data_IF_373304963655
#
_entry.id   IF_373304963655
#
_cell.length_a   1.000
_cell.length_b   1.000
_cell.length_c   1.000
_cell.angle_alpha   90.00
_cell.angle_beta   90.00
_cell.angle_gamma   90.00
#
_symmetry.space_group_name_H-M   'P 1'
#
loop_
_entity.id
_entity.type
_entity.pdbx_description
1 polymer ?
#
# COMPACT_ATOMS: atom_id res chain seq x y z
N UNK A 1 16.23 -21.26 -3.94
CA UNK A 1 16.29 -20.84 -2.49
C UNK A 1 16.31 -19.69 -2.34
N UNK A 2 16.56 -18.41 -2.99
CA UNK A 2 17.41 -17.35 -2.63
C UNK A 2 16.12 -16.56 -2.81
N UNK A 3 15.07 -16.99 -3.49
CA UNK A 3 13.71 -15.69 -3.87
C UNK A 3 13.04 -15.42 -2.73
N UNK A 4 13.23 -16.56 -1.76
CA UNK A 4 11.99 -17.00 -0.72
C UNK A 4 12.51 -15.88 0.31
N UNK A 5 13.93 -15.59 0.81
CA UNK A 5 14.61 -15.11 1.44
C UNK A 5 14.17 -13.52 1.47
N UNK A 6 15.00 -13.07 0.04
CA UNK A 6 14.58 -11.59 -0.34
C UNK A 6 13.31 -11.14 -0.07
N UNK A 7 12.07 -11.81 -0.26
CA UNK A 7 10.68 -11.72 -0.45
C UNK A 7 10.45 -11.49 0.86
N UNK A 8 10.55 -12.41 2.24
CA UNK A 8 10.88 -12.12 3.21
C UNK A 8 11.01 -10.79 4.19
N UNK A 9 12.33 -10.49 3.84
CA UNK A 9 13.00 -9.13 3.85
C UNK A 9 12.60 -8.26 3.49
N UNK A 10 11.86 -7.98 2.15
CA UNK A 10 11.39 -6.93 2.06
C UNK A 10 9.48 -6.63 2.34
N UNK A 11 8.85 -7.96 3.16
CA UNK A 11 7.87 -7.71 3.78
C UNK A 11 8.23 -7.31 4.99
N UNK A 12 9.04 -7.79 5.83
CA UNK A 12 9.70 -6.75 7.01
C UNK A 12 10.41 -5.55 7.32
N UNK A 13 10.64 -5.18 5.80
CA UNK A 13 11.09 -3.45 5.86
C UNK A 13 9.85 -2.52 5.20
N UNK A 14 8.61 -3.16 5.33
CA UNK A 14 7.11 -2.70 5.38
C UNK A 14 6.64 -2.61 6.66
N UNK A 15 6.96 -3.69 7.33
CA UNK A 15 5.59 -3.76 8.49
C UNK A 15 6.48 -3.00 9.94
N UNK A 16 5.56 -2.98 11.10
CA UNK A 16 6.14 -2.62 11.95
C UNK A 16 6.53 -0.89 12.09
N UNK A 17 8.09 -1.13 12.31
CA UNK A 17 8.98 0.42 12.71
C UNK A 17 8.66 1.10 11.18
N UNK A 18 8.99 0.11 10.22
CA UNK A 18 9.32 0.24 8.79
C UNK A 18 10.36 0.75 8.50
N UNK A 19 11.24 0.19 7.63
CA UNK A 19 12.46 0.27 7.18
C UNK A 19 12.30 1.16 5.45
N UNK A 20 12.40 2.51 5.26
CA UNK A 20 11.76 3.29 4.23
C UNK A 20 12.77 2.71 3.19
N UNK A 21 14.25 3.29 3.50
CA UNK A 21 15.38 3.00 3.10
C UNK A 21 15.59 1.63 2.81
N UNK A 22 15.38 0.66 3.15
CA UNK A 22 15.27 -1.19 3.01
C UNK A 22 14.38 -1.08 1.72
N UNK A 23 12.75 -1.05 2.31
CA UNK A 23 11.80 -1.25 1.30
C UNK A 23 12.29 0.02 0.23
N UNK A 24 12.55 0.68 -0.19
CA UNK A 24 12.82 1.37 -1.60
C UNK A 24 14.21 0.45 -2.38
N UNK A 25 15.22 0.06 -1.48
CA UNK A 25 16.30 -0.95 -2.02
C UNK A 25 15.68 -2.32 -2.30
N UNK A 26 14.62 -2.65 -2.14
CA UNK A 26 14.74 -3.71 -1.96
C UNK A 26 13.15 -3.83 -3.14
N UNK A 27 12.73 -3.14 -3.03
CA UNK A 27 11.63 -2.84 -4.37
C UNK A 27 12.59 -2.94 -5.50
N UNK A 28 13.40 -1.87 -5.85
CA UNK A 28 14.57 -2.51 -6.90
C UNK A 28 14.94 -3.78 -7.13
N UNK A 29 15.28 -4.22 -6.36
CA UNK A 29 15.54 -5.69 -6.64
C UNK A 29 14.88 -6.89 -7.16
N UNK A 30 13.25 -6.74 -6.72
CA UNK A 30 12.15 -7.51 -7.01
C UNK A 30 11.36 -7.55 -8.35
N UNK A 31 10.84 -8.55 -8.96
CA UNK A 31 10.11 -8.62 -9.55
C UNK A 31 8.89 -7.94 -9.69
N UNK A 32 8.18 -7.19 -10.55
CA UNK A 32 6.96 -6.82 -9.81
C UNK A 32 5.93 -8.34 -10.01
N UNK A 33 5.92 -8.68 -10.77
CA UNK A 33 4.62 -9.74 -10.80
C UNK A 33 5.11 -11.12 -9.32
N UNK A 34 6.36 -10.92 -9.15
CA UNK A 34 6.71 -11.68 -7.76
C UNK A 34 6.23 -11.13 -6.73
N UNK A 35 6.25 -9.29 -6.70
CA UNK A 35 5.70 -8.52 -5.52
C UNK A 35 4.45 -8.56 -5.78
N UNK A 36 3.84 -9.12 -6.59
CA UNK A 36 1.75 -8.58 -6.94
C UNK A 36 1.03 -9.95 -6.07
N UNK A 37 1.98 -11.02 -6.23
CA UNK A 37 1.05 -11.91 -6.27
C UNK A 37 1.37 -12.48 -4.68
N UNK A 38 2.62 -11.99 -4.27
CA UNK A 38 2.90 -12.60 -2.33
C UNK A 38 2.36 -11.43 -1.64
N UNK A 39 2.20 -9.99 -1.92
CA UNK A 39 2.84 -8.82 -1.14
C UNK A 39 1.43 -7.96 -1.58
N UNK A 40 -0.02 -8.74 -1.40
CA UNK A 40 -0.86 -7.77 -1.38
C UNK A 40 -1.43 -6.56 -0.69
N UNK A 41 -0.88 -6.69 0.43
CA UNK A 41 -0.97 -5.54 1.03
C UNK A 41 0.59 -4.54 1.49
N UNK A 42 1.28 -4.58 0.61
CA UNK A 42 2.57 -3.63 0.48
C UNK A 42 1.92 -2.11 0.18
N UNK A 43 0.84 -1.66 -0.43
CA UNK A 43 0.26 -0.78 -0.92
C UNK A 43 -0.39 0.29 0.66
N UNK A 44 -0.76 -0.78 1.28
CA UNK A 44 -1.64 -0.54 2.78
C UNK A 44 -0.24 0.10 3.42
N UNK A 45 0.56 -0.84 3.48
CA UNK A 45 1.66 -0.98 4.90
C UNK A 45 2.83 0.92 4.43
N UNK A 46 2.74 0.91 3.29
CA UNK A 46 3.69 2.13 2.59
C UNK A 46 2.41 3.60 2.90
N UNK A 47 1.38 3.28 2.90
CA UNK A 47 0.28 4.32 3.09
C UNK A 47 0.23 4.41 4.29
N UNK A 48 0.07 3.55 5.33
CA UNK A 48 -0.14 3.53 6.94
C UNK A 48 1.55 3.91 7.46
N UNK A 49 2.80 4.00 6.76
CA UNK A 49 4.03 4.56 7.05
C UNK A 49 4.56 5.97 6.51
N UNK A 50 3.31 5.93 6.07
CA UNK A 50 3.64 7.63 5.28
C UNK A 50 4.23 8.24 3.83
N UNK A 51 4.46 6.87 3.04
CA UNK A 51 5.79 6.96 2.39
C UNK A 51 5.17 7.08 0.85
N UNK A 52 4.82 8.48 0.66
CA UNK A 52 4.52 8.87 -0.33
C UNK A 52 4.86 8.42 -1.85
N UNK A 53 6.69 8.67 -1.86
CA UNK A 53 7.20 7.56 -2.71
C UNK A 53 6.70 6.28 -3.38
N UNK A 54 7.05 5.84 -2.28
CA UNK A 54 6.79 3.89 -2.22
C UNK A 54 5.48 4.03 -3.03
N UNK A 55 4.23 4.57 -2.25
CA UNK A 55 3.20 4.39 -2.69
C UNK A 55 2.85 4.73 -4.20
N UNK A 56 3.72 5.88 -4.44
CA UNK A 56 3.54 6.21 -5.92
C UNK A 56 3.98 5.05 -6.18
N UNK A 57 4.99 5.09 -6.49
CA UNK A 57 5.91 3.79 -7.05
C UNK A 57 5.22 2.51 -7.21
N UNK A 58 4.49 1.80 -6.04
CA UNK A 58 3.54 0.36 -5.94
C UNK A 58 2.79 0.99 -6.99
N UNK A 59 1.53 2.43 -6.87
CA UNK A 59 0.65 2.48 -8.26
C UNK A 59 1.39 2.24 -9.18
N UNK A 60 2.45 3.08 -9.73
CA UNK A 60 2.42 3.55 -11.24
C UNK A 60 3.21 2.28 -12.13
N UNK A 61 4.12 1.77 -10.98
CA UNK A 61 5.52 1.02 -11.58
C UNK A 61 5.06 -0.09 -11.24
N UNK A 62 4.55 -0.46 -10.16
CA UNK A 62 3.97 -1.89 -9.58
C UNK A 62 2.86 -2.63 -9.97
N UNK A 63 1.77 -1.32 -10.95
CA UNK A 63 0.50 -1.57 -11.12
C UNK A 63 -0.35 -1.87 -9.43
N UNK A 64 -0.22 -2.00 -8.69
CA UNK A 64 -1.30 -1.42 -7.31
C UNK A 64 -2.39 -0.96 -7.70
N UNK A 65 -3.78 -1.42 -7.13
CA UNK A 65 -4.96 -0.54 -7.64
C UNK A 65 -5.27 -0.31 -6.17
N UNK A 66 -5.44 1.24 -6.34
CA UNK A 66 -6.14 1.52 -4.63
C UNK A 66 -7.24 1.33 -4.79
N UNK A 67 -8.16 0.97 -5.28
CA UNK A 67 -9.60 1.69 -5.47
C UNK A 67 -10.07 0.13 -4.86
N UNK A 68 -9.57 -0.89 -4.95
CA UNK A 68 -9.57 -2.12 -4.75
C UNK A 68 -9.07 -2.74 -3.79
N UNK A 69 -8.20 -2.07 -2.74
CA UNK A 69 -7.39 -2.93 -1.77
C UNK A 69 -8.22 -2.26 -0.16
N UNK A 70 -8.41 -3.02 0.11
CA UNK A 70 -8.62 -3.33 1.56
C UNK A 70 -8.38 -4.40 2.46
N UNK A 71 -7.69 -3.50 3.37
CA UNK A 71 -7.62 -3.96 4.54
C UNK A 71 -7.85 -3.97 5.90
N UNK A 72 -8.29 -5.34 6.57
CA UNK A 72 -9.37 -5.37 7.64
C UNK A 72 -10.58 -4.08 7.36
N UNK A 73 -11.19 -4.61 5.93
CA UNK A 73 -12.27 -3.60 5.85
C UNK A 73 -12.18 -1.82 5.55
N UNK A 74 -10.60 -1.45 5.57
CA UNK A 74 -10.05 -0.50 5.67
C UNK A 74 -9.94 0.03 4.43
N UNK A 75 -10.15 1.04 3.52
CA UNK A 75 -9.47 1.38 2.66
C UNK A 75 -8.50 1.83 1.95
N UNK A 76 -7.25 2.08 1.16
CA UNK A 76 -6.24 2.79 1.27
C UNK A 76 -6.34 4.48 1.70
N UNK A 77 -7.35 4.88 1.54
CA UNK A 77 -8.07 6.60 1.09
C UNK A 77 -8.15 6.40 3.07
N UNK A 78 -8.96 5.62 3.65
CA UNK A 78 -9.29 5.94 4.94
C UNK A 78 -7.78 5.55 6.18
N UNK A 79 -6.98 4.53 5.37
CA UNK A 79 -5.96 4.03 5.93
C UNK A 79 -5.00 5.61 6.12
N UNK A 80 -5.11 6.05 5.23
CA UNK A 80 -3.95 7.46 4.76
C UNK A 80 -5.06 8.51 5.89
N UNK A 81 -6.03 8.68 5.95
CA UNK A 81 -6.92 9.95 6.58
C UNK A 81 -6.52 9.77 7.58
N UNK A 82 -6.43 8.36 8.64
CA UNK A 82 -6.56 7.43 10.04
C UNK A 82 -5.28 8.00 10.25
N UNK A 83 -4.26 7.54 9.58
CA UNK A 83 -2.37 8.34 10.02
C UNK A 83 -2.04 9.53 9.97
N UNK A 84 -2.96 10.34 9.34
CA UNK A 84 -2.75 11.96 9.19
C UNK A 84 -1.63 12.14 7.78
N UNK A 85 -1.55 11.23 6.93
CA UNK A 85 -0.80 11.27 6.00
C UNK A 85 -1.44 12.23 4.42
N UNK A 86 -1.77 13.60 4.62
CA UNK A 86 -2.30 14.31 4.02
C UNK A 86 -1.96 14.15 2.57
N UNK A 87 -0.63 14.19 2.28
CA UNK A 87 -0.39 14.01 0.98
C UNK A 87 -0.46 13.08 0.40
N UNK A 88 -0.39 12.14 1.03
CA UNK A 88 -0.96 10.53 0.51
C UNK A 88 -2.46 10.80 0.26
N UNK A 89 -3.16 11.07 0.98
CA UNK A 89 -4.80 11.81 0.64
C UNK A 89 -5.04 12.41 -0.42
N UNK A 90 -3.79 13.16 -0.69
CA UNK A 90 -4.32 14.44 -2.04
C UNK A 90 -3.86 13.30 -3.69
N UNK A 91 -2.67 12.26 -2.99
CA UNK A 91 -2.35 11.60 -4.19
C UNK A 91 -3.54 10.35 -4.73
N UNK A 92 -3.76 10.14 -3.84
CA UNK A 92 -4.60 9.50 -3.77
C UNK A 92 -6.26 9.81 -4.37
N UNK A 93 -6.52 10.90 -3.93
CA UNK A 93 -8.06 11.71 -5.07
C UNK A 93 -7.50 12.45 -6.07
N UNK A 94 -6.64 13.22 -6.04
CA UNK A 94 -6.34 14.05 -7.50
C UNK A 94 -5.36 13.04 -8.27
N UNK A 95 -4.23 12.13 -8.45
CA UNK A 95 -3.69 11.35 -9.16
C UNK A 95 -4.25 10.01 -9.45
N UNK A 96 -4.85 9.19 -8.67
CA UNK A 96 -5.31 8.67 -8.39
C UNK A 96 -7.22 7.80 -8.86
N UNK A 97 -7.25 9.63 -8.70
CA UNK A 97 -8.83 9.09 -8.76
C UNK A 97 -10.13 8.73 -7.62
N UNK A 98 -9.57 7.81 -6.26
CA UNK A 98 -10.11 7.43 -5.57
C UNK A 98 -11.57 8.33 -4.89
N UNK A 99 -12.57 7.86 -4.92
CA UNK A 99 -13.65 8.45 -4.13
C UNK A 99 -13.48 8.89 -2.88
N UNK A 100 -13.33 10.33 -2.82
CA UNK A 100 -13.21 10.24 -1.02
C UNK A 100 -14.60 10.31 0.11
N UNK A 101 -15.27 9.32 -0.59
CA UNK A 101 -16.73 9.18 -0.04
C UNK A 101 -16.86 7.99 0.05
N UNK A 102 -15.83 7.07 -0.54
CA UNK A 102 -15.38 5.64 -0.77
C UNK A 102 -15.74 4.89 0.92
N UNK A 103 -16.89 4.82 1.16
CA UNK A 103 -16.84 3.62 2.28
C UNK A 103 -15.79 2.84 2.94
N UNK A 104 -15.69 2.49 4.17
CA UNK A 104 -15.17 1.03 5.09
C UNK A 104 -16.14 0.39 4.08
N UNK A 105 -15.90 -1.08 4.21
CA UNK A 105 -17.43 -1.95 3.75
C UNK A 105 -18.06 -2.34 4.90
N UNK A 106 -18.89 -1.17 5.75
CA UNK A 106 -20.12 -1.64 6.79
C UNK A 106 -20.64 -2.13 5.56
N UNK A 107 -20.50 -3.21 6.17
CA UNK A 107 -21.76 -4.75 5.58
C UNK A 107 -22.93 -3.93 5.74
N UNK A 108 -23.70 -3.19 5.35
CA UNK A 108 -25.17 -3.14 5.36
C UNK A 108 -25.79 -4.27 5.89
N UNK A 109 -25.55 -5.23 6.56
CA UNK A 109 -26.75 -5.99 7.63
C UNK A 109 -27.13 -5.24 8.55
N UNK A 110 -28.14 -4.23 8.83
CA UNK A 110 -29.11 -3.85 9.42
C UNK A 110 -30.12 -3.05 7.92
N UNK A 111 -30.44 -3.27 7.31
CA UNK A 111 -31.06 -2.62 6.47
C UNK A 111 -32.99 -4.04 6.17
#
# INVERSE_FOLDING_TARGET
MEGKGLRNKCRSAFIGIGDHKEAVRLLLLLDPDVLHRDERYMLHYSISNGWLDVTKDLVTKYHFNPHTYYYKDESCLYTAAKSNHVDIVEYLIKECGCDPMMTTKVIGLYG
#
